data_IF_277807165591
#
_entry.id   IF_277807165591
#
_cell.length_a   1.000
_cell.length_b   1.000
_cell.length_c   1.000
_cell.angle_alpha   90.00
_cell.angle_beta   90.00
_cell.angle_gamma   90.00
#
_symmetry.space_group_name_H-M   'P 1'
#
loop_
_entity.id
_entity.type
_entity.pdbx_description
1 polymer ?
#
# COMPACT_ATOMS: atom_id res chain seq x y z
N UNK A 1 5.72 0.56 -13.97
CA UNK A 1 6.22 -0.19 -12.84
C UNK A 1 4.99 -0.15 -11.98
N UNK A 2 4.01 -1.10 -11.51
CA UNK A 2 2.82 -1.08 -10.12
C UNK A 2 2.91 -1.90 -9.33
N UNK A 3 3.25 -1.88 -8.03
CA UNK A 3 3.98 -2.17 -6.99
C UNK A 3 2.67 -2.67 -6.73
N UNK A 4 2.12 -4.22 -6.30
CA UNK A 4 0.92 -4.69 -5.82
C UNK A 4 0.76 -5.63 -4.99
N UNK A 5 0.02 -5.31 -4.06
CA UNK A 5 0.28 -7.09 -2.74
C UNK A 5 -0.26 -7.95 -3.48
N UNK A 6 0.63 -8.74 -2.73
CA UNK A 6 0.03 -10.53 -2.68
C UNK A 6 0.22 -11.35 -1.65
N UNK A 7 -0.46 -12.08 -0.94
CA UNK A 7 -1.99 -11.64 -1.55
C UNK A 7 -2.85 -10.20 -1.25
N UNK A 8 -3.65 -9.80 -2.27
CA UNK A 8 -4.89 -8.40 -2.42
C UNK A 8 -5.73 -8.85 -3.38
N UNK A 9 -6.09 -7.39 -3.38
CA UNK A 9 -7.46 -7.53 -4.05
C UNK A 9 -7.02 -7.14 -5.58
N UNK A 10 -7.89 -8.57 -6.38
CA UNK A 10 -7.40 -8.52 -8.05
C UNK A 10 -7.64 -7.56 -8.73
N UNK A 11 -8.69 -6.47 -8.63
CA UNK A 11 -8.81 -5.31 -9.27
C UNK A 11 -7.67 -4.49 -9.60
N UNK A 12 -6.18 -4.13 -8.15
CA UNK A 12 -5.04 -3.75 -8.50
C UNK A 12 -4.45 -4.14 -9.60
N UNK A 13 -3.97 -5.57 -9.97
CA UNK A 13 -3.41 -6.10 -10.91
C UNK A 13 -3.90 -6.02 -12.25
N UNK A 14 -5.21 -6.14 -12.00
CA UNK A 14 -6.12 -5.67 -13.06
C UNK A 14 -6.37 -4.47 -14.43
N UNK A 15 -6.11 -3.81 -13.56
CA UNK A 15 -6.38 -2.76 -13.55
C UNK A 15 -5.02 -1.86 -14.20
N UNK A 16 -3.69 -2.38 -12.85
CA UNK A 16 -2.43 -1.93 -14.12
C UNK A 16 -2.10 -2.30 -15.38
N UNK A 17 -2.97 -3.45 -15.53
CA UNK A 17 -2.62 -4.54 -16.90
C UNK A 17 -3.35 -3.75 -18.10
N UNK A 18 -4.82 -3.41 -17.49
CA UNK A 18 -5.54 -2.87 -18.72
C UNK A 18 -4.76 -1.71 -18.93
N UNK A 19 -4.11 -0.54 -17.77
CA UNK A 19 -3.76 0.55 -18.59
C UNK A 19 -2.24 0.16 -18.79
N UNK A 20 -1.92 -0.85 -19.53
CA UNK A 20 -0.61 -1.42 -20.28
C UNK A 20 0.54 -1.43 -19.57
N UNK A 21 0.59 -1.21 -18.00
CA UNK A 21 1.36 -1.75 -16.93
C UNK A 21 1.54 -2.68 -16.78
N UNK A 22 3.56 -2.79 -16.51
CA UNK A 22 3.89 -3.86 -15.49
C UNK A 22 3.72 -4.02 -14.19
N UNK A 23 3.11 -5.00 -13.31
CA UNK A 23 2.80 -5.74 -11.62
C UNK A 23 4.44 -6.02 -11.25
N UNK A 24 4.46 -5.89 -10.40
CA UNK A 24 5.56 -6.14 -9.22
C UNK A 24 4.91 -6.25 -7.91
N UNK A 25 4.70 -7.52 -7.43
CA UNK A 25 4.22 -8.32 -7.11
C UNK A 25 4.98 -7.70 -5.36
N UNK A 26 4.46 -7.13 -4.34
CA UNK A 26 5.39 -7.22 -3.14
C UNK A 26 4.77 -8.41 -2.23
N UNK A 27 5.24 -9.84 -1.88
CA UNK A 27 4.50 -10.66 -0.84
C UNK A 27 4.21 -10.48 0.59
N UNK A 28 2.77 -10.65 0.97
CA UNK A 28 2.58 -10.15 2.24
C UNK A 28 2.42 -11.31 2.81
N UNK A 29 3.79 -11.61 3.80
CA UNK A 29 4.02 -12.85 4.49
C UNK A 29 3.38 -12.67 5.83
N UNK A 30 3.37 -14.19 6.35
CA UNK A 30 2.45 -14.04 7.61
C UNK A 30 3.69 -13.73 9.02
N UNK A 31 5.38 -13.65 8.36
CA UNK A 31 6.12 -13.03 9.69
C UNK A 31 6.27 -11.71 9.28
N UNK A 32 5.74 -10.94 8.75
CA UNK A 32 5.89 -9.58 8.81
C UNK A 32 4.80 -9.05 8.61
N UNK A 33 3.48 -9.85 10.00
CA UNK A 33 2.48 -9.49 9.49
C UNK A 33 1.33 -9.12 9.08
N UNK A 34 2.15 -9.59 7.24
CA UNK A 34 1.43 -9.15 6.19
C UNK A 34 2.15 -7.56 6.04
N UNK A 35 2.40 -6.91 6.36
CA UNK A 35 3.15 -5.76 5.90
C UNK A 35 3.78 -6.18 4.31
N UNK A 36 3.88 -5.36 3.82
CA UNK A 36 5.18 -5.54 2.61
C UNK A 36 6.61 -4.75 2.84
N UNK A 37 7.62 -5.57 2.90
CA UNK A 37 8.98 -5.04 3.22
C UNK A 37 9.78 -4.33 2.05
N UNK A 38 9.22 -3.04 2.21
CA UNK A 38 10.03 -1.95 0.96
C UNK A 38 10.98 -1.92 0.74
N UNK A 39 12.17 -2.67 2.43
CA UNK A 39 13.87 -3.03 1.56
C UNK A 39 14.05 -4.11 0.81
N UNK A 40 12.85 -5.31 0.54
CA UNK A 40 12.61 -6.20 0.06
C UNK A 40 12.34 -5.58 -1.75
N UNK A 41 12.22 -4.76 -2.03
CA UNK A 41 11.50 -4.29 -3.48
C UNK A 41 13.28 -3.67 -4.45
N UNK A 42 13.26 -4.54 -5.32
CA UNK A 42 14.60 -4.25 -5.77
C UNK A 42 14.85 -2.21 -5.98
N UNK A 43 15.93 -1.44 -6.21
CA UNK A 43 16.20 -0.38 -6.50
C UNK A 43 15.58 0.06 -7.62
N UNK A 44 16.04 -1.07 -8.65
CA UNK A 44 15.62 -0.37 -10.32
C UNK A 44 14.41 -0.80 -10.37
N UNK A 45 13.54 -1.69 -9.77
CA UNK A 45 12.09 -1.77 -9.70
C UNK A 45 11.42 -0.42 -9.03
N UNK A 46 11.63 -0.07 -8.07
CA UNK A 46 11.76 0.76 -6.91
C UNK A 46 11.57 2.30 -8.25
N UNK A 47 12.61 2.43 -8.65
CA UNK A 47 12.91 3.73 -9.96
C UNK A 47 12.18 3.78 -10.97
N UNK A 48 11.49 2.41 -11.42
CA UNK A 48 10.48 2.51 -12.71
C UNK A 48 9.06 2.55 -11.64
N UNK A 49 8.83 2.26 -10.82
CA UNK A 49 7.66 2.60 -10.16
C UNK A 49 7.05 3.87 -10.49
N UNK A 50 5.75 3.58 -10.78
CA UNK A 50 5.16 4.97 -10.74
C UNK A 50 3.88 5.10 -9.74
N UNK A 51 3.23 3.93 -9.20
CA UNK A 51 1.99 3.54 -8.11
C UNK A 51 2.36 2.37 -7.56
N UNK A 52 2.33 2.59 -6.12
CA UNK A 52 2.49 1.53 -5.27
C UNK A 52 0.45 1.08 -4.73
N UNK A 53 -0.30 0.46 -4.76
CA UNK A 53 -1.18 -0.20 -3.92
C UNK A 53 -0.68 -0.55 -2.46
N UNK A 54 -1.85 -0.25 -1.76
CA UNK A 54 -2.13 -0.67 -0.24
C UNK A 54 -2.92 -0.52 0.28
N UNK A 55 -3.70 -1.49 1.08
CA UNK A 55 -5.18 -1.73 1.32
C UNK A 55 -4.94 -2.48 3.19
N UNK A 56 -4.95 -1.12 3.57
CA UNK A 56 -5.31 -1.62 5.37
C UNK A 56 -6.27 -0.49 5.91
N UNK A 57 -7.18 -0.86 6.51
CA UNK A 57 -7.33 -2.81 7.33
C UNK A 57 -7.33 -4.12 6.02
N UNK A 58 -6.60 -5.11 5.75
CA UNK A 58 -6.30 -5.73 5.02
C UNK A 58 -7.76 -6.55 4.43
N UNK A 59 -7.81 -6.78 2.80
CA UNK A 59 -8.37 -7.95 2.14
C UNK A 59 -7.62 -8.48 1.39
N UNK A 60 -7.38 -9.59 1.43
CA UNK A 60 -7.91 -10.81 2.81
C UNK A 60 -7.23 -11.23 3.76
N UNK A 61 -6.16 -10.54 4.38
CA UNK A 61 -5.36 -10.98 5.35
C UNK A 61 -5.69 -10.43 6.69
N UNK A 62 -6.75 -9.71 6.60
CA UNK A 62 -7.27 -8.66 8.14
C UNK A 62 -6.48 -8.10 8.66
N UNK A 63 -4.94 -8.08 8.33
CA UNK A 63 -3.92 -7.36 8.75
C UNK A 63 -4.38 -5.57 8.76
N UNK A 64 -3.35 -5.02 9.51
CA UNK A 64 -3.46 -3.40 10.01
C UNK A 64 -2.30 -3.03 9.83
N UNK A 65 -2.54 -1.52 9.46
CA UNK A 65 -0.91 -0.86 9.21
C UNK A 65 -0.91 0.10 10.61
N UNK A 66 0.02 0.10 10.83
CA UNK A 66 0.87 1.28 12.07
C UNK A 66 1.09 2.74 11.34
N UNK A 67 0.77 3.61 12.25
CA UNK A 67 1.37 4.80 11.65
C UNK A 67 3.19 5.13 11.87
N UNK A 68 3.85 3.81 12.42
CA UNK A 68 5.04 3.96 11.76
C UNK A 68 5.65 3.30 10.07
N UNK A 69 4.33 2.27 10.04
CA UNK A 69 4.84 1.95 8.53
C UNK A 69 4.79 2.60 7.29
N UNK A 70 3.02 3.74 7.67
CA UNK A 70 2.54 4.79 6.87
C UNK A 70 4.02 5.41 6.74
N UNK A 71 4.10 6.04 7.57
CA UNK A 71 5.96 7.06 8.07
C UNK A 71 6.90 6.37 6.92
N UNK A 72 7.09 5.08 7.35
CA UNK A 72 8.50 4.39 6.16
C UNK A 72 7.84 4.43 4.71
N UNK A 73 6.06 4.32 4.42
CA UNK A 73 5.70 4.10 3.05
C UNK A 73 5.81 5.87 2.66
N UNK A 74 5.08 6.55 3.11
CA UNK A 74 5.66 8.04 2.60
C UNK A 74 7.28 8.50 2.23
N UNK A 75 8.34 8.35 3.07
CA UNK A 75 10.00 8.10 3.28
C UNK A 75 10.36 7.67 1.66
N UNK A 76 9.49 6.40 1.49
CA UNK A 76 9.78 5.34 0.21
C UNK A 76 9.23 5.90 -0.85
N UNK A 77 8.10 6.03 -0.87
CA UNK A 77 7.70 6.66 -1.84
C UNK A 77 8.34 8.18 -2.56
N UNK A 78 8.52 9.07 -1.53
CA UNK A 78 9.64 10.55 -1.53
C UNK A 78 10.80 9.94 -2.56
N UNK A 79 10.88 9.07 -1.81
CA UNK A 79 12.82 8.37 -2.13
C UNK A 79 12.27 8.61 -3.76
N UNK A 80 12.12 7.74 -3.88
CA UNK A 80 11.33 6.81 -5.43
C UNK A 80 10.52 7.61 -6.30
N UNK A 81 10.18 8.75 -6.29
CA UNK A 81 8.93 9.57 -6.75
C UNK A 81 7.88 8.75 -7.31
N UNK A 82 7.11 8.25 -6.46
CA UNK A 82 6.08 7.19 -7.18
C UNK A 82 4.77 7.49 -6.14
N UNK A 83 3.26 7.54 -6.64
CA UNK A 83 1.94 7.25 -6.30
C UNK A 83 1.82 6.36 -5.25
N UNK A 84 1.43 6.32 -4.20
CA UNK A 84 0.89 5.62 -3.25
C UNK A 84 -0.82 5.79 -3.58
N UNK A 85 -1.55 4.82 -3.60
CA UNK A 85 -2.74 4.33 -3.63
C UNK A 85 -3.66 3.77 -2.45
N UNK A 86 -3.81 4.06 -1.21
CA UNK A 86 -4.31 3.68 -0.19
C UNK A 86 -5.68 3.14 -0.06
N UNK A 87 -6.06 2.35 -0.23
CA UNK A 87 -7.58 1.81 -0.07
C UNK A 87 -8.15 1.23 1.14
N UNK A 88 -8.63 2.58 2.09
CA UNK A 88 -8.86 2.53 3.53
C UNK A 88 -10.91 1.52 3.16
N UNK A 89 -10.68 0.99 2.40
CA UNK A 89 -12.60 0.64 2.44
C UNK A 89 -13.40 -0.27 3.52
N UNK A 90 -11.88 -0.87 4.54
CA UNK A 90 -12.32 -1.34 5.59
C UNK A 90 -12.01 -0.55 6.99
N UNK A 91 -12.19 1.01 6.80
CA UNK A 91 -11.46 1.71 8.28
C UNK A 91 -12.81 1.83 8.66
N UNK A 92 -13.27 1.50 8.89
CA UNK A 92 -15.18 1.76 9.47
C UNK A 92 -15.04 -0.17 10.55
N UNK A 93 -14.41 -0.82 9.59
CA UNK A 93 -13.81 -2.52 10.28
C UNK A 93 -12.93 -2.76 10.82
N UNK A 94 -12.97 -2.28 12.21
CA UNK A 94 -11.78 -2.46 12.89
C UNK A 94 -12.21 -3.24 14.70
N UNK A 95 -11.22 -3.96 15.44
CA UNK A 95 -11.60 -4.61 16.42
C UNK A 95 -10.46 -4.61 17.84
N UNK A 96 -10.77 -4.64 19.02
CA UNK A 96 -9.88 -4.36 19.78
C UNK A 96 -9.14 -3.43 20.19
N UNK A 97 -10.28 -1.93 19.82
CA UNK A 97 -9.61 -0.75 20.50
C UNK A 97 -8.60 -0.60 18.84
N UNK A 98 -8.29 -1.30 17.88
CA UNK A 98 -7.34 -0.41 17.12
C UNK A 98 -8.39 0.44 16.57
N UNK A 99 -7.76 2.00 16.29
CA UNK A 99 -8.15 2.42 15.39
C UNK A 99 -7.72 2.78 14.52
N UNK A 100 -8.35 2.68 12.99
CA UNK A 100 -7.30 2.37 12.19
C UNK A 100 -6.93 3.85 11.25
N UNK A 101 -5.54 3.73 11.48
CA UNK A 101 -4.94 4.76 11.12
C UNK A 101 -5.28 5.83 9.50
N UNK A 102 -5.56 6.96 8.79
CA UNK A 102 -5.56 7.11 7.82
C UNK A 102 -4.20 7.49 7.21
N UNK A 103 -4.09 6.75 5.79
CA UNK A 103 -2.34 7.36 5.12
C UNK A 103 -2.29 8.90 4.92
N UNK A 104 -3.50 9.36 5.08
CA UNK A 104 -2.85 11.10 4.73
C UNK A 104 -3.28 11.78 5.97
N UNK A 105 -2.93 11.13 7.15
CA UNK A 105 -2.84 11.56 8.43
C UNK A 105 -1.27 11.50 8.72
N UNK A 106 -0.83 10.99 7.70
CA UNK A 106 1.02 11.22 8.08
C UNK A 106 1.21 11.75 7.30
N UNK A 107 2.56 12.72 7.46
CA UNK A 107 3.16 13.66 7.49
C UNK A 107 3.69 13.82 5.91
N UNK A 108 3.26 14.48 5.16
CA UNK A 108 3.66 14.28 3.60
C UNK A 108 2.86 13.45 2.85
N UNK A 109 1.92 12.26 3.50
CA UNK A 109 1.30 11.83 2.88
C UNK A 109 0.32 12.39 1.46
N UNK A 110 -0.44 13.49 1.92
CA UNK A 110 -0.76 14.30 0.73
C UNK A 110 0.25 14.80 -0.35
N UNK A 111 1.75 14.46 -0.32
CA UNK A 111 1.83 15.68 -1.42
C UNK A 111 2.47 13.75 -2.29
N UNK A 112 2.17 12.77 -1.70
CA UNK A 112 2.74 11.45 -2.21
C UNK A 112 2.02 10.50 -2.51
N UNK A 113 0.35 10.96 -2.10
CA UNK A 113 -0.59 9.94 -2.59
C UNK A 113 -2.42 9.93 -2.21
N UNK A 114 -2.86 8.94 -2.65
CA UNK A 114 -4.33 9.18 -2.96
C UNK A 114 -4.87 8.05 -1.78
N UNK A 115 -5.75 8.12 -0.86
CA UNK A 115 -6.55 7.79 -0.12
C UNK A 115 -8.17 7.52 -0.65
N UNK A 116 -8.54 5.99 -0.98
CA UNK A 116 -10.16 5.57 -1.39
C UNK A 116 -10.60 5.15 -0.11
N UNK A 117 -12.17 5.36 0.14
CA UNK A 117 -12.64 5.06 0.70
C UNK A 117 -14.32 4.68 0.37
N UNK A 118 -14.49 4.03 0.69
CA UNK A 118 -16.15 3.17 0.38
C UNK A 118 -17.48 3.30 1.22
N UNK A 119 -18.58 3.83 1.37
CA UNK A 119 -19.42 3.49 2.34
C UNK A 119 -19.97 2.14 2.20
#
# INVERSE_FOLDING_TARGET
VVLVPDPGYPVYSAGAWFAGGECHFMPLRRQNGFLPDLGAIPADVARRAKLMYLNYPNNPTAAVASPAFFKGVVEFARRFNLLVCHDAMYSELHFDGYEPPSFLATDGAKDVGVEFHSL
#
